data_IF_867639013946
#
_entry.id   IF_867639013946
#
_cell.length_a   1.000
_cell.length_b   1.000
_cell.length_c   1.000
_cell.angle_alpha   90.00
_cell.angle_beta   90.00
_cell.angle_gamma   90.00
#
_symmetry.space_group_name_H-M   'P 1'
#
loop_
_entity.id
_entity.type
_entity.pdbx_description
1 polymer ?
#
# COMPACT_ATOMS: atom_id res chain seq x y z
N UNK A 1 -24.75 0.05 2.35
CA UNK A 1 -24.09 0.10 1.15
C UNK A 1 -22.29 -0.06 1.30
N UNK A 2 -21.93 -0.65 1.16
CA UNK A 2 -20.46 -0.55 1.14
C UNK A 2 -19.82 0.01 -0.23
N UNK A 3 -18.83 0.88 0.05
CA UNK A 3 -17.86 1.42 -1.22
C UNK A 3 -16.98 0.76 -1.40
N UNK A 4 -16.43 1.29 -2.55
CA UNK A 4 -15.43 0.07 -3.18
C UNK A 4 -13.96 0.07 -2.23
N UNK A 5 -13.38 1.42 -1.55
CA UNK A 5 -12.97 0.75 -0.31
C UNK A 5 -12.78 0.05 0.71
N UNK A 6 -14.16 -0.47 1.29
CA UNK A 6 -14.71 -1.40 2.41
C UNK A 6 -14.64 -2.47 0.89
N UNK A 7 -15.10 -2.42 0.02
CA UNK A 7 -15.13 -3.65 -0.30
C UNK A 7 -13.56 -4.85 -0.70
N UNK A 8 -12.50 -3.28 -1.03
CA UNK A 8 -11.19 -3.60 -1.46
C UNK A 8 -10.57 -4.16 0.05
N UNK A 9 -10.96 -3.55 1.30
CA UNK A 9 -10.54 -4.16 2.42
C UNK A 9 -10.80 -5.02 3.18
N UNK A 10 -12.05 -5.03 2.80
CA UNK A 10 -13.06 -6.82 3.26
C UNK A 10 -12.06 -7.89 2.47
N UNK A 11 -12.36 -7.72 0.99
CA UNK A 11 -11.49 -8.33 0.31
C UNK A 11 -9.87 -9.18 0.85
N UNK A 12 -9.24 -7.81 1.18
CA UNK A 12 -7.70 -8.18 1.45
C UNK A 12 -7.87 -9.27 3.03
N UNK A 13 -8.74 -8.53 3.89
CA UNK A 13 -8.76 -9.42 4.93
C UNK A 13 -8.96 -10.99 4.89
N UNK A 14 -10.15 -11.10 3.64
CA UNK A 14 -10.24 -12.35 3.89
C UNK A 14 -9.45 -13.17 2.73
N UNK A 15 -8.61 -12.80 2.24
CA UNK A 15 -7.24 -13.25 1.73
C UNK A 15 -6.20 -13.58 2.75
N UNK A 16 -5.90 -12.79 3.43
CA UNK A 16 -4.80 -12.78 4.92
C UNK A 16 -5.75 -13.93 5.82
N UNK A 17 -7.16 -13.91 5.81
CA UNK A 17 -7.40 -15.28 6.69
C UNK A 17 -7.80 -16.75 6.43
N UNK A 18 -7.54 -16.67 4.68
CA UNK A 18 -7.45 -17.99 4.05
C UNK A 18 -5.56 -18.36 3.89
N UNK A 19 -4.79 -17.33 3.62
CA UNK A 19 -3.51 -17.49 4.08
C UNK A 19 -2.83 -18.30 5.55
N UNK A 20 -3.66 -17.46 6.50
CA UNK A 20 -3.95 -18.13 7.88
C UNK A 20 -4.31 -19.40 7.83
N UNK A 21 -5.34 -20.05 7.03
CA UNK A 21 -5.68 -21.33 6.95
C UNK A 21 -5.01 -21.97 6.28
N UNK A 22 -4.12 -22.02 5.19
CA UNK A 22 -3.70 -22.52 4.42
C UNK A 22 -2.03 -22.81 4.06
N UNK A 23 -1.86 -21.60 5.03
CA UNK A 23 0.25 -21.49 5.18
C UNK A 23 0.13 -20.72 6.54
N UNK A 24 1.75 -20.78 6.88
CA UNK A 24 1.76 -20.21 8.33
C UNK A 24 1.94 -18.40 8.20
N UNK A 25 0.77 -17.93 8.00
CA UNK A 25 0.61 -16.51 7.85
C UNK A 25 0.27 -16.20 9.48
N UNK A 26 0.93 -15.33 9.83
CA UNK A 26 0.59 -14.83 11.32
C UNK A 26 -0.64 -14.39 11.35
N UNK A 27 -1.30 -14.26 12.69
CA UNK A 27 -2.51 -14.14 13.23
C UNK A 27 -2.19 -12.29 13.24
N UNK A 28 -4.00 -11.58 12.95
CA UNK A 28 -3.56 -10.10 13.09
C UNK A 28 -4.45 -9.34 14.21
N UNK A 29 -4.32 -8.41 14.68
CA UNK A 29 -3.34 -7.86 14.76
C UNK A 29 -1.72 -8.48 15.45
N UNK A 30 -0.54 -8.04 14.94
CA UNK A 30 0.09 -8.65 15.16
C UNK A 30 0.63 -7.59 16.24
N UNK A 31 1.70 -8.21 17.96
CA UNK A 31 1.53 -7.29 18.72
C UNK A 31 3.45 -6.45 18.36
N UNK A 32 3.01 -4.82 18.33
CA UNK A 32 3.94 -3.97 17.66
C UNK A 32 4.67 -3.52 18.94
N UNK A 33 4.48 -4.26 20.24
CA UNK A 33 5.64 -4.21 21.27
C UNK A 33 6.62 -5.02 21.03
N UNK A 34 6.42 -5.90 20.53
CA UNK A 34 7.60 -7.41 20.32
C UNK A 34 8.58 -6.95 19.37
N UNK A 35 9.43 -7.37 19.30
CA UNK A 35 10.34 -7.17 18.18
C UNK A 35 9.99 -8.52 17.11
N UNK A 36 9.29 -9.53 17.00
CA UNK A 36 8.99 -10.17 16.05
C UNK A 36 8.12 -9.79 15.47
N UNK A 37 6.99 -9.27 16.06
CA UNK A 37 5.82 -8.54 15.36
C UNK A 37 6.02 -7.32 14.35
N UNK A 38 7.02 -6.10 14.86
CA UNK A 38 7.95 -5.23 14.51
C UNK A 38 8.75 -5.91 12.94
N UNK A 39 9.19 -7.21 13.01
CA UNK A 39 9.75 -7.57 12.09
C UNK A 39 9.15 -8.07 10.96
N UNK A 40 8.03 -8.63 11.36
CA UNK A 40 6.68 -9.04 10.43
C UNK A 40 6.97 -7.76 9.90
N UNK A 41 6.23 -6.88 10.72
CA UNK A 41 5.66 -5.39 9.84
C UNK A 41 6.61 -4.81 8.77
N UNK A 42 7.65 -5.00 9.20
CA UNK A 42 9.10 -3.67 8.39
C UNK A 42 9.01 -5.39 6.84
N UNK A 43 8.79 -6.56 7.34
CA UNK A 43 8.98 -7.30 6.10
C UNK A 43 8.20 -7.14 5.13
N UNK A 44 7.01 -7.00 5.60
CA UNK A 44 5.64 -7.00 5.02
C UNK A 44 5.64 -5.29 4.18
N UNK A 45 6.36 -4.57 4.50
CA UNK A 45 6.80 -3.28 4.10
C UNK A 45 7.21 -2.93 3.07
N UNK A 46 8.49 -3.82 3.33
CA UNK A 46 9.57 -4.48 1.83
C UNK A 46 8.84 -4.91 0.79
N UNK A 47 7.97 -5.97 1.13
CA UNK A 47 6.86 -6.62 -0.19
C UNK A 47 6.03 -5.44 -1.08
N UNK A 48 5.76 -3.88 -0.33
CA UNK A 48 4.30 -2.82 -0.39
C UNK A 48 5.88 -2.31 -1.63
N UNK A 49 6.80 -2.14 -1.31
CA UNK A 49 8.15 -0.66 -1.68
C UNK A 49 8.75 -1.73 -2.94
N UNK A 50 8.80 -3.20 -3.31
CA UNK A 50 9.19 -3.73 -4.46
C UNK A 50 8.29 -3.96 -5.33
N UNK A 51 6.81 -3.82 -4.75
CA UNK A 51 5.77 -3.64 -5.71
C UNK A 51 5.86 -2.15 -6.53
N UNK A 52 5.90 -1.00 -5.46
CA UNK A 52 6.31 0.05 -6.12
C UNK A 52 7.28 0.22 -7.17
N UNK A 53 8.13 -0.37 -6.29
CA UNK A 53 9.70 -0.62 -7.41
C UNK A 53 9.48 -1.20 -9.28
N UNK A 54 8.76 -2.42 -8.82
CA UNK A 54 8.49 -3.02 -10.12
C UNK A 54 7.59 -2.53 -10.92
N UNK A 55 6.41 -1.36 -10.36
CA UNK A 55 6.05 -0.81 -11.21
C UNK A 55 6.78 0.86 -12.00
N UNK A 56 7.48 1.17 -11.12
CA UNK A 56 8.78 2.57 -11.41
C UNK A 56 9.48 1.71 -12.68
N UNK A 57 9.88 0.24 -12.75
CA UNK A 57 10.50 -0.48 -13.84
C UNK A 57 10.07 -0.15 -15.04
N UNK A 58 8.55 0.19 -15.53
CA UNK A 58 7.78 0.08 -16.31
C UNK A 58 7.87 1.50 -17.18
N UNK A 59 8.45 2.56 -16.37
CA UNK A 59 8.21 3.90 -16.68
C UNK A 59 9.87 3.94 -17.03
N UNK A 60 10.04 3.47 -18.24
CA UNK A 60 11.34 4.04 -19.37
C UNK A 60 12.13 4.91 -20.38
N UNK A 61 12.93 5.40 -20.58
CA UNK A 61 13.26 6.30 -21.33
C UNK A 61 12.99 7.86 -20.45
N UNK A 62 12.37 8.19 -19.16
CA UNK A 62 12.07 9.40 -18.68
C UNK A 62 13.34 10.02 -18.50
N UNK A 63 14.87 10.21 -19.03
CA UNK A 63 15.90 10.75 -18.75
C UNK A 63 15.72 11.77 -19.10
N UNK A 64 15.82 13.00 -18.51
CA UNK A 64 15.87 14.30 -19.51
C UNK A 64 17.08 14.57 -20.73
N UNK A 65 18.46 13.84 -19.85
CA UNK A 65 19.29 14.36 -20.58
C UNK A 65 19.40 12.98 -21.31
N UNK A 66 19.12 12.53 -22.21
CA UNK A 66 18.94 11.87 -23.32
C UNK A 66 17.56 11.46 -24.18
N UNK A 67 18.28 11.26 -25.72
CA UNK A 67 17.75 11.98 -26.83
C UNK A 67 16.52 10.62 -26.82
N UNK A 68 16.81 9.57 -26.26
CA UNK A 68 16.02 8.32 -26.45
C UNK A 68 14.54 8.69 -26.62
N UNK A 69 13.57 8.30 -26.92
CA UNK A 69 12.47 8.10 -26.72
C UNK A 69 11.51 7.58 -25.74
N UNK A 70 10.60 7.81 -25.51
CA UNK A 70 9.64 7.12 -24.31
C UNK A 70 9.31 5.86 -25.10
N UNK A 71 9.06 4.86 -24.84
CA UNK A 71 8.75 3.45 -25.38
C UNK A 71 6.66 3.23 -25.14
N UNK A 72 6.22 2.34 -25.39
CA UNK A 72 4.98 2.45 -25.42
C UNK A 72 4.75 2.00 -24.34
N UNK A 73 4.16 2.31 -23.42
CA UNK A 73 3.42 2.37 -21.60
C UNK A 73 2.82 1.26 -21.75
N UNK A 74 3.00 0.01 -20.94
CA UNK A 74 2.13 -0.78 -20.54
C UNK A 74 1.74 -0.83 -19.47
N UNK A 75 0.28 -0.22 -19.77
CA UNK A 75 -0.63 0.20 -18.90
C UNK A 75 -0.98 -0.64 -17.72
N UNK A 76 -1.50 -1.79 -18.22
CA UNK A 76 -2.22 -2.48 -17.52
C UNK A 76 -1.68 -3.36 -16.66
N UNK A 77 -0.11 -3.17 -17.05
CA UNK A 77 0.56 -4.17 -16.00
C UNK A 77 1.52 -3.38 -14.84
N UNK A 78 1.66 -1.87 -15.45
CA UNK A 78 0.99 -0.75 -14.23
C UNK A 78 0.28 -1.01 -13.54
N UNK A 79 -0.84 -0.77 -14.06
CA UNK A 79 -2.00 -0.47 -12.85
C UNK A 79 -2.06 -1.67 -11.81
N UNK A 80 -1.70 -3.45 -12.42
CA UNK A 80 -1.73 -4.13 -11.70
C UNK A 80 -0.29 -4.38 -10.95
N UNK A 81 0.67 -3.34 -10.86
CA UNK A 81 1.80 -3.53 -9.80
C UNK A 81 1.81 -2.18 -8.66
N UNK A 82 0.64 -1.54 -9.52
CA UNK A 82 -0.33 -0.42 -8.31
C UNK A 82 -0.93 -0.96 -7.16
N UNK A 83 -1.87 -2.39 -7.95
CA UNK A 83 -2.43 -3.30 -7.24
C UNK A 83 -1.92 -3.81 -6.38
N UNK A 84 -1.00 -4.54 -6.52
CA UNK A 84 -0.06 -5.67 -5.88
C UNK A 84 0.29 -4.62 -4.30
N UNK A 85 0.96 -3.50 -4.60
CA UNK A 85 1.17 -2.89 -3.64
C UNK A 85 0.22 -2.26 -2.67
N UNK A 86 -1.08 -1.94 -3.53
CA UNK A 86 -2.44 -1.48 -2.42
C UNK A 86 -2.33 -2.45 -1.17
N UNK A 87 -2.68 -3.93 -2.13
CA UNK A 87 -2.88 -4.72 -1.67
C UNK A 87 -1.88 -5.38 0.36
N UNK A 88 -0.98 -4.92 -0.57
CA UNK A 88 0.55 -4.89 0.89
C UNK A 88 0.08 -3.81 2.12
N UNK A 89 0.10 -2.81 1.04
CA UNK A 89 -0.16 -1.50 2.10
C UNK A 89 -1.64 -1.66 2.97
N UNK A 90 -2.74 -2.38 2.41
CA UNK A 90 -3.92 -2.91 3.25
C UNK A 90 -3.59 -4.16 4.20
N UNK A 91 -2.41 -4.66 4.15
CA UNK A 91 -2.19 -5.99 4.95
C UNK A 91 -0.80 -5.07 5.69
N UNK A 92 -0.37 -4.30 5.56
CA UNK A 92 0.42 -3.55 6.69
C UNK A 92 -0.65 -3.15 8.01
N UNK A 93 -1.31 -2.09 7.71
CA UNK A 93 -2.43 -1.49 8.39
C UNK A 93 -3.16 -2.60 8.90
N UNK A 94 -3.63 -3.78 8.45
CA UNK A 94 -4.51 -4.80 9.10
C UNK A 94 -3.73 -5.42 10.07
N UNK A 95 -2.18 -5.38 9.70
CA UNK A 95 -1.32 -6.19 10.23
C UNK A 95 -1.13 -5.99 11.90
N UNK A 96 -1.29 -4.28 11.54
CA UNK A 96 -0.67 -3.13 12.99
C UNK A 96 -1.83 -3.16 13.90
N UNK A 97 -2.98 -3.44 13.45
CA UNK A 97 -4.61 -3.69 14.25
C UNK A 97 -4.76 -1.83 13.46
N UNK A 98 -4.51 -1.17 12.87
CA UNK A 98 -5.16 -0.36 12.14
C UNK A 98 -6.92 -0.66 11.52
N UNK A 99 -7.84 0.01 11.82
CA UNK A 99 -9.15 -0.25 11.25
C UNK A 99 -8.66 0.91 9.80
N UNK A 100 -10.28 0.37 9.08
CA UNK A 100 -10.71 1.40 7.89
C UNK A 100 -10.91 2.75 8.03
N UNK A 101 -11.18 2.77 9.21
CA UNK A 101 -12.35 3.79 9.65
C UNK A 101 -11.07 4.84 10.34
N UNK A 102 -10.34 4.23 11.18
CA UNK A 102 -9.04 5.02 11.60
C UNK A 102 -8.37 5.93 10.32
N UNK A 103 -7.28 5.07 9.61
CA UNK A 103 -7.00 5.48 8.40
C UNK A 103 -7.49 6.11 7.89
N UNK A 104 -9.15 6.03 7.27
CA UNK A 104 -9.76 7.38 6.84
C UNK A 104 -10.23 8.54 7.62
N UNK A 105 -9.88 8.35 9.09
CA UNK A 105 -10.45 9.91 9.55
C UNK A 105 -8.92 10.24 9.26
N UNK A 106 -7.72 9.78 9.65
CA UNK A 106 -5.93 10.33 10.13
C UNK A 106 -5.87 10.81 8.57
N UNK A 107 -6.50 10.23 7.77
CA UNK A 107 -6.26 10.79 6.06
C UNK A 107 -6.60 12.33 5.88
N UNK A 108 -8.27 12.07 6.00
CA UNK A 108 -8.85 13.38 5.97
C UNK A 108 -8.20 14.50 6.82
N UNK A 109 -7.91 13.92 8.04
CA UNK A 109 -7.23 15.29 9.18
C UNK A 109 -6.09 16.01 8.64
N UNK A 110 -5.35 14.86 7.89
CA UNK A 110 -3.33 15.17 7.02
C UNK A 110 -4.14 15.58 6.23
N UNK A 111 -5.32 15.78 5.33
CA UNK A 111 -5.28 16.30 3.82
C UNK A 111 -5.56 17.76 4.03
N UNK A 112 -6.71 18.08 5.10
CA UNK A 112 -6.88 19.57 5.65
C UNK A 112 -5.42 20.39 6.25
N UNK A 113 -4.64 19.67 6.84
CA UNK A 113 -3.26 20.13 7.55
C UNK A 113 -2.40 20.94 5.85
N UNK A 114 -2.47 19.88 5.33
CA UNK A 114 -1.62 19.48 3.81
C UNK A 114 -2.40 20.41 2.49
N UNK A 115 -3.51 21.23 2.78
CA UNK A 115 -4.34 22.04 2.21
C UNK A 115 -3.67 23.60 2.78
N UNK A 116 -3.96 23.47 3.73
CA UNK A 116 -3.72 24.78 4.61
C UNK A 116 -2.43 24.99 4.59
N UNK A 117 -1.48 24.38 4.51
CA UNK A 117 0.03 24.58 4.85
C UNK A 117 0.11 25.64 3.37
N UNK A 118 -0.11 24.85 2.01
CA UNK A 118 -0.32 25.68 0.57
C UNK A 118 -0.77 26.73 0.65
N UNK A 119 -1.58 26.85 1.08
CA UNK A 119 -2.37 28.03 1.38
C UNK A 119 -1.92 29.64 2.13
N UNK A 120 -0.83 28.89 3.06
CA UNK A 120 0.20 29.96 3.95
C UNK A 120 1.38 29.94 3.74
N UNK A 121 1.79 29.17 2.09
CA UNK A 121 2.91 29.45 1.37
C UNK A 121 3.84 28.84 2.15
N UNK A 122 3.88 27.43 2.72
CA UNK A 122 4.52 26.68 3.17
C UNK A 122 5.20 25.96 2.06
#
# INVERSE_FOLDING_TARGET
MSDKLDEMWKQQKQFMDLLREKREFPSFPVDTSTKSGQKILKSITHECMHELFEANLLLKNSKDHRATDLRDFDRDSYVEELCDALHYFFEIAILSGVSIEELYQAYMKKGEINFNRVEKGY
#
